data_IF_292979842274
#
_entry.id   IF_292979842274
#
_cell.length_a   1.000
_cell.length_b   1.000
_cell.length_c   1.000
_cell.angle_alpha   90.00
_cell.angle_beta   90.00
_cell.angle_gamma   90.00
#
_symmetry.space_group_name_H-M   'P 1'
#
loop_
_entity.id
_entity.type
_entity.pdbx_description
1 polymer ?
#
# COMPACT_ATOMS: atom_id res chain seq x y z
N UNK A 1 40.19 -19.05 -2.41
CA UNK A 1 39.42 -19.32 -1.38
C UNK A 1 38.29 -18.12 -0.73
N UNK A 2 38.64 -17.09 -1.20
CA UNK A 2 37.95 -15.75 -0.57
C UNK A 2 36.69 -15.24 -1.15
N UNK A 3 36.28 -15.57 -2.26
CA UNK A 3 35.02 -15.03 -3.31
C UNK A 3 33.69 -15.52 -2.98
N UNK A 4 33.50 -16.81 -2.15
CA UNK A 4 32.10 -17.00 -1.67
C UNK A 4 31.50 -16.41 -0.73
N UNK A 5 32.60 -16.01 0.64
CA UNK A 5 32.07 -15.51 1.65
C UNK A 5 30.99 -14.30 1.44
N UNK A 6 31.74 -12.99 0.45
CA UNK A 6 31.74 -12.22 0.35
C UNK A 6 30.44 -11.69 -0.31
N UNK A 7 29.80 -12.52 -1.64
CA UNK A 7 28.65 -12.65 -1.94
C UNK A 7 27.16 -12.87 -1.28
N UNK A 8 27.67 -13.82 -0.07
CA UNK A 8 26.44 -13.93 0.68
C UNK A 8 26.44 -13.05 1.54
N UNK A 9 28.00 -12.10 2.42
CA UNK A 9 27.48 -11.31 3.44
C UNK A 9 26.89 -9.87 2.64
N UNK A 10 26.95 -9.80 1.40
CA UNK A 10 26.32 -8.83 0.75
C UNK A 10 24.72 -9.09 0.30
N UNK A 11 24.35 -10.17 0.08
CA UNK A 11 23.29 -10.67 0.13
C UNK A 11 22.26 -10.44 1.10
N UNK A 12 23.28 -11.23 2.44
CA UNK A 12 22.23 -11.03 3.81
C UNK A 12 22.05 -9.26 4.75
N UNK A 13 23.11 -8.46 4.02
CA UNK A 13 22.77 -7.12 4.18
C UNK A 13 21.89 -6.25 3.62
N UNK A 14 21.74 -6.52 2.50
CA UNK A 14 20.77 -6.13 1.12
C UNK A 14 19.47 -6.48 2.04
N UNK A 15 19.09 -7.94 2.14
CA UNK A 15 17.90 -8.75 2.23
C UNK A 15 17.58 -8.00 3.87
N UNK A 16 18.01 -7.97 5.15
CA UNK A 16 17.83 -7.53 6.05
C UNK A 16 17.71 -5.75 6.08
N UNK A 17 17.85 -4.93 5.47
CA UNK A 17 17.48 -3.47 5.05
C UNK A 17 16.14 -3.66 4.47
N UNK A 18 16.00 -4.79 3.29
CA UNK A 18 14.29 -4.75 3.09
C UNK A 18 13.84 -5.32 4.37
N UNK A 19 14.20 -6.24 4.84
CA UNK A 19 13.25 -6.76 6.22
C UNK A 19 12.48 -6.06 7.02
N UNK A 20 14.08 -4.92 7.53
CA UNK A 20 13.73 -3.89 7.86
C UNK A 20 12.74 -2.71 7.89
N UNK A 21 13.00 -2.68 6.56
CA UNK A 21 12.11 -1.78 5.87
C UNK A 21 10.13 -1.91 5.79
N UNK A 22 10.84 -3.44 5.53
CA UNK A 22 9.39 -4.08 5.29
C UNK A 22 8.42 -4.01 6.92
N UNK A 23 8.99 -4.58 7.56
CA UNK A 23 8.53 -4.65 9.29
C UNK A 23 8.06 -3.16 9.78
N UNK A 24 8.27 -2.40 9.65
CA UNK A 24 8.23 -0.51 9.83
C UNK A 24 6.78 -0.48 8.52
N UNK A 25 6.54 -0.82 7.58
CA UNK A 25 5.36 -0.34 6.52
C UNK A 25 4.30 -1.54 7.17
N UNK A 26 4.68 -2.73 7.52
CA UNK A 26 3.41 -3.64 7.94
C UNK A 26 2.30 -3.38 8.59
N UNK A 27 2.95 -2.10 9.71
CA UNK A 27 1.82 -2.03 10.28
C UNK A 27 1.31 -0.80 9.89
N UNK A 28 1.41 0.14 9.83
CA UNK A 28 1.40 1.46 8.91
C UNK A 28 0.63 1.46 7.61
N UNK A 29 0.50 -0.01 7.08
CA UNK A 29 -0.18 -0.30 6.04
C UNK A 29 -1.19 -1.35 6.67
N UNK A 30 -1.16 -2.20 7.77
CA UNK A 30 -2.16 -3.00 8.33
C UNK A 30 -3.47 -1.67 8.74
N UNK A 31 -2.77 -0.94 8.69
CA UNK A 31 -3.49 0.58 9.68
C UNK A 31 -4.14 1.34 8.83
N UNK A 32 -3.73 1.82 7.82
CA UNK A 32 -4.42 2.57 6.98
C UNK A 32 -5.37 1.51 6.18
N UNK A 33 -5.21 0.52 5.24
CA UNK A 33 -5.89 -0.54 5.41
C UNK A 33 -7.22 -0.89 6.10
N UNK A 34 -7.01 -1.20 7.13
CA UNK A 34 -8.02 -1.32 8.34
C UNK A 34 -9.12 -0.28 8.46
N UNK A 35 -8.45 1.32 8.21
CA UNK A 35 -8.81 2.54 8.16
C UNK A 35 -10.08 2.56 6.81
N UNK A 36 -9.56 1.94 5.82
CA UNK A 36 -10.16 2.19 4.55
C UNK A 36 -11.16 1.45 4.85
N UNK A 37 -11.18 0.27 4.85
CA UNK A 37 -12.21 -0.96 5.39
C UNK A 37 -13.22 -0.58 6.10
N UNK A 38 -12.90 0.26 7.14
CA UNK A 38 -13.86 0.61 8.14
C UNK A 38 -14.71 1.94 8.01
N UNK A 39 -14.03 2.67 6.69
CA UNK A 39 -14.55 4.35 6.28
C UNK A 39 -15.70 3.50 5.18
N UNK A 40 -15.29 2.48 4.29
CA UNK A 40 -15.90 1.41 3.33
C UNK A 40 -16.99 0.85 4.30
N UNK A 41 -16.97 0.37 5.39
CA UNK A 41 -18.31 0.15 5.79
C UNK A 41 -19.13 0.85 6.05
N UNK A 42 -18.50 1.81 6.84
CA UNK A 42 -19.41 3.01 7.46
C UNK A 42 -20.03 3.57 6.31
N UNK A 43 -19.43 3.82 5.02
CA UNK A 43 -20.63 4.34 3.46
C UNK A 43 -21.73 2.92 3.55
N UNK A 44 -21.38 2.14 3.58
CA UNK A 44 -22.32 1.30 3.20
C UNK A 44 -23.28 0.77 4.06
N UNK A 45 -23.23 1.11 5.85
CA UNK A 45 -24.10 1.22 5.90
C UNK A 45 -24.93 2.27 5.83
N UNK A 46 -24.60 3.54 5.59
CA UNK A 46 -25.37 4.69 5.10
C UNK A 46 -26.07 4.61 3.95
N UNK A 47 -25.41 3.90 2.74
CA UNK A 47 -26.23 4.00 1.82
C UNK A 47 -26.74 2.61 1.35
N UNK A 48 -26.83 1.98 2.84
CA UNK A 48 -27.79 0.06 2.51
C UNK A 48 -27.14 -0.83 1.36
N UNK A 49 -25.76 -0.80 1.62
CA UNK A 49 -25.32 -1.65 0.70
C UNK A 49 -24.78 -2.94 1.47
N UNK A 50 -24.42 -3.89 0.88
CA UNK A 50 -24.38 -5.30 1.64
C UNK A 50 -22.75 -4.48 1.81
N UNK A 51 -22.04 -6.18 2.69
CA UNK A 51 -20.78 -5.86 3.22
C UNK A 51 -19.86 -6.24 2.46
N UNK A 52 -20.03 -6.95 1.15
CA UNK A 52 -19.36 -7.51 0.20
C UNK A 52 -19.44 -6.28 -0.60
N UNK A 53 -20.38 -5.28 -1.18
CA UNK A 53 -20.54 -3.89 -1.61
C UNK A 53 -19.63 -3.11 -1.16
N UNK A 54 -19.83 -2.90 0.01
CA UNK A 54 -18.69 -1.86 1.00
C UNK A 54 -17.18 -2.33 1.08
N UNK A 55 -16.70 -3.96 1.28
CA UNK A 55 -15.48 -3.40 1.04
C UNK A 55 -15.01 -3.60 -0.82
N UNK A 56 -16.30 -4.47 -1.40
CA UNK A 56 -15.84 -3.88 -3.42
C UNK A 56 -15.19 -2.96 -3.48
N UNK A 57 -16.57 -1.58 -2.76
CA UNK A 57 -16.20 0.11 -3.39
C UNK A 57 -14.85 0.17 -2.40
N UNK A 58 -14.48 0.11 -1.91
CA UNK A 58 -13.35 0.13 -0.91
C UNK A 58 -12.19 0.45 -1.49
N UNK A 59 -12.04 -1.30 -2.39
CA UNK A 59 -10.72 -1.41 -2.79
C UNK A 59 -11.00 -1.17 -4.14
N UNK A 60 -11.90 -0.49 -4.77
CA UNK A 60 -12.34 -0.47 -6.23
C UNK A 60 -11.60 1.54 -6.04
N UNK A 61 -12.17 2.09 -5.25
CA UNK A 61 -11.72 3.54 -5.13
C UNK A 61 -10.33 3.71 -3.95
N UNK A 62 -10.04 3.06 -3.34
CA UNK A 62 -9.02 3.09 -2.80
C UNK A 62 -8.23 2.77 -3.55
N UNK A 63 -8.39 1.58 -4.60
CA UNK A 63 -6.96 1.19 -5.92
C UNK A 63 -7.00 2.78 -6.32
N UNK A 64 -7.98 3.41 -6.98
CA UNK A 64 -8.03 4.22 -7.70
C UNK A 64 -8.52 3.76 -8.69
N UNK A 65 -9.42 2.66 -8.79
CA UNK A 65 -9.52 1.72 -10.09
C UNK A 65 -11.27 2.63 -10.85
N UNK A 66 -11.75 2.36 -9.69
CA UNK A 66 -13.16 3.88 -10.11
C UNK A 66 -14.06 3.53 -11.19
N UNK A 67 -14.30 1.95 -11.05
CA UNK A 67 -15.65 1.82 -12.09
C UNK A 67 -16.95 2.08 -12.06
N UNK A 68 -17.21 2.82 -10.95
CA UNK A 68 -18.33 3.71 -10.71
C UNK A 68 -19.54 2.87 -10.26
N UNK A 69 -19.83 1.28 -10.45
CA UNK A 69 -20.87 0.57 -10.37
C UNK A 69 -21.49 0.95 -9.24
N UNK A 70 -20.73 1.46 -7.75
CA UNK A 70 -21.35 1.53 -6.68
C UNK A 70 -20.63 3.28 -6.25
N UNK A 71 -21.95 3.62 -6.32
CA UNK A 71 -21.65 5.77 -6.02
C UNK A 71 -21.91 6.05 -4.80
N UNK A 72 -21.46 7.09 -3.67
CA UNK A 72 -22.28 7.29 -3.08
C UNK A 72 -22.99 8.76 -2.83
N UNK A 73 -24.24 8.72 -2.79
CA UNK A 73 -25.33 9.68 -2.69
C UNK A 73 -25.78 10.60 -1.85
N UNK A 74 -25.27 10.34 -0.56
CA UNK A 74 -25.33 11.70 0.22
C UNK A 74 -24.08 12.12 0.58
N UNK A 75 -24.23 13.59 1.18
CA UNK A 75 -23.39 14.41 1.04
C UNK A 75 -21.62 13.50 2.29
N UNK A 76 -22.34 13.19 3.43
CA UNK A 76 -21.68 12.28 4.31
C UNK A 76 -20.52 11.24 3.33
N UNK A 77 -21.64 10.26 2.81
CA UNK A 77 -20.34 9.50 1.97
C UNK A 77 -19.41 9.64 0.77
N UNK A 78 -19.92 10.63 0.24
CA UNK A 78 -19.15 11.22 -0.77
C UNK A 78 -17.49 12.06 -0.09
N UNK A 79 -17.70 12.53 1.29
CA UNK A 79 -16.83 13.29 1.88
C UNK A 79 -15.97 11.71 2.51
N UNK A 80 -16.56 10.64 2.91
CA UNK A 80 -15.70 9.31 3.46
C UNK A 80 -15.05 8.49 2.33
N UNK A 81 -15.62 8.54 1.07
CA UNK A 81 -14.91 8.37 -0.38
C UNK A 81 -13.86 8.64 -0.59
N UNK A 82 -14.25 10.39 -0.31
CA UNK A 82 -12.66 11.13 -0.83
C UNK A 82 -11.82 10.67 0.18
N UNK A 83 -12.01 10.35 1.34
CA UNK A 83 -10.77 10.26 2.35
C UNK A 83 -10.31 8.70 2.17
N UNK A 84 -11.45 8.00 1.65
CA UNK A 84 -10.41 6.52 1.24
C UNK A 84 -9.76 6.88 -0.09
N UNK A 85 -10.19 7.37 -0.59
CA UNK A 85 -9.25 7.58 -2.07
C UNK A 85 -8.25 8.55 -1.79
N UNK A 86 -7.85 9.59 -0.66
CA UNK A 86 -6.70 10.20 -0.69
C UNK A 86 -5.76 9.00 -0.02
N UNK A 87 -6.43 7.88 1.12
CA UNK A 87 -5.41 7.18 2.12
C UNK A 87 -5.25 6.25 0.87
N UNK A 88 -5.77 5.62 -0.21
CA UNK A 88 -5.31 5.32 -1.25
C UNK A 88 -4.00 5.35 -2.12
N UNK A 89 -4.20 6.54 -2.26
CA UNK A 89 -2.98 7.71 -2.90
C UNK A 89 -1.84 7.48 -2.28
N UNK A 90 -1.78 7.61 -0.62
CA UNK A 90 -0.71 7.87 0.41
C UNK A 90 -0.05 6.08 0.16
N UNK A 91 -1.03 5.03 0.17
CA UNK A 91 -0.66 3.65 0.44
C UNK A 91 0.29 3.49 -1.24
N UNK A 92 -0.24 3.89 -2.22
CA UNK A 92 0.63 3.76 -3.37
C UNK A 92 1.78 4.71 -3.99
N UNK A 93 1.88 6.05 -2.82
CA UNK A 93 2.96 6.62 -2.82
C UNK A 93 4.20 5.72 -1.71
N UNK A 94 3.54 5.19 -0.78
CA UNK A 94 4.47 4.88 0.38
C UNK A 94 5.31 3.58 -0.03
N UNK A 95 4.46 2.75 -1.04
CA UNK A 95 4.91 1.42 -1.70
C UNK A 95 6.14 1.94 -2.44
N UNK A 96 5.54 2.73 -3.59
CA UNK A 96 6.69 3.10 -4.51
C UNK A 96 7.95 3.87 -4.09
N UNK A 97 7.77 4.58 -2.64
CA UNK A 97 9.07 5.55 -2.35
C UNK A 97 9.76 4.51 -1.37
N UNK A 98 9.25 3.46 -1.21
CA UNK A 98 10.29 1.86 -0.48
C UNK A 98 10.67 1.29 -1.75
N UNK A 99 10.29 1.22 -2.74
CA UNK A 99 10.70 0.50 -4.18
C UNK A 99 12.24 1.31 -4.19
N UNK A 100 12.04 2.69 -3.98
CA UNK A 100 13.47 3.31 -4.95
C UNK A 100 13.89 3.50 -3.98
N UNK A 101 13.71 3.83 -2.43
CA UNK A 101 14.85 3.89 -1.39
C UNK A 101 15.38 2.28 -1.48
N UNK A 102 14.92 1.29 -1.82
CA UNK A 102 15.65 -0.55 -1.85
C UNK A 102 16.23 -0.19 -3.06
N UNK A 103 16.14 0.70 -4.08
CA UNK A 103 17.00 0.08 -5.31
C UNK A 103 18.40 0.50 -4.95
N UNK A 104 18.49 2.59 -4.50
CA UNK A 104 19.57 3.13 -4.04
C UNK A 104 20.62 2.52 -3.34
N UNK A 105 19.84 1.41 -2.47
CA UNK A 105 20.21 1.08 -0.98
C UNK A 105 21.26 -0.48 -1.97
N UNK A 106 21.19 -0.74 -3.06
CA UNK A 106 21.87 -1.74 -4.05
C UNK A 106 23.02 -0.82 -4.50
N UNK A 107 23.97 -2.00 -4.27
CA UNK A 107 25.23 -1.51 -4.89
C UNK A 107 25.44 -1.78 -6.31
N UNK A 108 26.06 -0.87 -6.83
CA UNK A 108 26.19 -0.22 -8.42
C UNK A 108 27.04 -2.03 -8.72
N UNK A 109 25.71 -2.56 -9.48
CA UNK A 109 26.74 -3.88 -10.65
C UNK A 109 27.85 -3.78 -10.62
N UNK A 110 28.44 -4.88 -10.53
CA UNK A 110 29.76 -4.65 -11.55
C UNK A 110 29.40 -4.95 -13.05
N UNK A 111 29.75 -3.70 -13.75
CA UNK A 111 29.34 -3.99 -15.16
C UNK A 111 29.35 -2.86 -15.78
N UNK A 112 30.25 -2.05 -15.13
CA UNK A 112 30.17 -0.99 -16.09
C UNK A 112 31.68 0.07 -16.01
N UNK A 113 32.56 -0.79 -16.84
CA UNK A 113 33.62 0.31 -17.36
C UNK A 113 33.80 -0.11 -18.70
#
# INVERSE_FOLDING_TARGET
>A
MGSNVDSRARRRSFIAGLVTGLRVLWPILSGVFGLMIALGLAIGLVEGWSVQDSIHFTFVSGLTIGYGDLVPMTLLTRTLAILIGISGILVTALVAAVAVKALNVAPPGEGEN
#
